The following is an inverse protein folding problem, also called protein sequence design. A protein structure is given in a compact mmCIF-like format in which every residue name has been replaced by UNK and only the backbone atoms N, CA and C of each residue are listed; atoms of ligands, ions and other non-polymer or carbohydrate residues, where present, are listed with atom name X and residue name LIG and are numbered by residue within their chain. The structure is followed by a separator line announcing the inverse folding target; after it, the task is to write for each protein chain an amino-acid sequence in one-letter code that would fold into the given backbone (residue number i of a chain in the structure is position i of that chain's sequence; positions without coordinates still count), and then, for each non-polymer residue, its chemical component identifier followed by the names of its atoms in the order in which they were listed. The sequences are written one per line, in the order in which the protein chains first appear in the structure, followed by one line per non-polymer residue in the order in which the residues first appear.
data_IF_433500981243
#
_entry.id   IF_433500981243
#
_cell.length_a   1.000
_cell.length_b   1.000
_cell.length_c   1.000
_cell.angle_alpha   90.00
_cell.angle_beta   90.00
_cell.angle_gamma   90.00
#
_symmetry.space_group_name_H-M   'P 1'
#
loop_
_entity.id
_entity.type
_entity.pdbx_description
1 polymer ?
#
# COMPACT_ATOMS: atom_id res chain seq x y z
N UNK A 1 -13.29 -69.30 -36.74
CA UNK A 1 -13.50 -68.46 -35.51
C UNK A 1 -12.86 -67.46 -35.11
N UNK A 2 -12.08 -66.29 -35.77
CA UNK A 2 -11.55 -65.49 -35.18
C UNK A 2 -12.32 -64.42 -34.44
N UNK A 3 -11.89 -64.32 -32.62
CA UNK A 3 -13.00 -63.21 -32.40
C UNK A 3 -12.04 -61.92 -32.21
N UNK A 4 -12.53 -61.35 -32.73
CA UNK A 4 -11.72 -59.30 -32.78
C UNK A 4 -12.19 -58.92 -31.72
N UNK A 5 -11.04 -58.54 -30.69
CA UNK A 5 -11.09 -57.55 -29.33
C UNK A 5 -10.80 -56.12 -30.30
N UNK A 6 -12.36 -55.92 -30.19
CA UNK A 6 -11.92 -54.43 -30.50
C UNK A 6 -12.21 -53.63 -28.97
N UNK A 7 -10.59 -52.81 -28.87
CA UNK A 7 -9.84 -51.98 -27.43
C UNK A 7 -9.98 -50.98 -27.99
N UNK A 8 -11.52 -50.39 -26.96
CA UNK A 8 -12.11 -49.39 -27.38
C UNK A 8 -11.08 -48.53 -26.02
N UNK A 9 -10.14 -47.15 -26.85
CA UNK A 9 -8.99 -46.32 -25.80
C UNK A 9 -10.04 -45.02 -25.35
N UNK A 10 -10.65 -45.19 -24.37
CA UNK A 10 -10.97 -43.92 -24.06
C UNK A 10 -10.14 -42.99 -23.52
N UNK A 11 -9.77 -42.38 -24.64
CA UNK A 11 -8.84 -41.13 -24.20
C UNK A 11 -9.85 -39.73 -23.48
N UNK A 12 -8.89 -40.20 -22.13
CA UNK A 12 -9.48 -38.98 -21.10
C UNK A 12 -8.69 -37.89 -21.60
N UNK A 13 -9.41 -36.98 -22.44
CA UNK A 13 -8.92 -35.57 -22.22
C UNK A 13 -9.57 -35.12 -20.98
N UNK A 14 -8.66 -34.75 -20.15
CA UNK A 14 -8.39 -34.22 -19.01
C UNK A 14 -8.43 -32.63 -19.39
N UNK A 15 -9.28 -31.75 -19.55
CA UNK A 15 -9.45 -30.32 -19.76
C UNK A 15 -9.02 -30.32 -18.06
N UNK A 16 -7.41 -29.79 -18.33
CA UNK A 16 -6.72 -29.04 -17.23
C UNK A 16 -7.59 -27.91 -17.60
N UNK A 17 -8.07 -27.48 -16.66
CA UNK A 17 -8.56 -26.05 -16.58
C UNK A 17 -7.33 -25.19 -15.82
N UNK A 18 -6.64 -24.66 -16.44
CA UNK A 18 -6.00 -23.52 -15.70
C UNK A 18 -6.94 -22.94 -15.09
N UNK A 19 -6.85 -22.87 -13.82
CA UNK A 19 -7.27 -21.87 -12.47
C UNK A 19 -6.13 -20.67 -13.32
N UNK A 20 -6.63 -19.88 -14.00
CA UNK A 20 -6.83 -18.66 -14.22
C UNK A 20 -7.45 -18.22 -12.81
N UNK A 21 -6.73 -17.85 -12.00
CA UNK A 21 -7.24 -17.29 -10.43
C UNK A 21 -7.02 -15.95 -10.84
N UNK A 22 -7.83 -15.09 -11.02
CA UNK A 22 -7.57 -13.46 -11.57
C UNK A 22 -6.73 -13.11 -10.31
N UNK A 23 -5.45 -12.60 -10.52
CA UNK A 23 -4.30 -12.55 -9.51
C UNK A 23 -5.14 -11.09 -9.28
N UNK A 24 -4.98 -10.99 -7.96
CA UNK A 24 -5.12 -9.12 -7.52
C UNK A 24 -4.19 -8.71 -8.45
N UNK A 25 -4.97 -7.41 -8.98
CA UNK A 25 -4.26 -6.74 -9.43
C UNK A 25 -2.82 -5.60 -9.09
N UNK A 26 -2.66 -5.89 -7.48
CA UNK A 26 -1.91 -5.63 -6.96
C UNK A 26 -0.64 -6.22 -6.72
N UNK A 27 -0.76 -7.28 -7.30
CA UNK A 27 0.35 -8.33 -7.06
C UNK A 27 1.79 -8.34 -8.40
N UNK A 28 2.86 -7.84 -7.96
CA UNK A 28 3.83 -7.60 -8.32
C UNK A 28 5.09 -6.52 -7.67
N UNK A 29 5.12 -5.54 -8.41
CA UNK A 29 6.54 -4.42 -7.87
C UNK A 29 6.70 -3.45 -8.52
N UNK A 30 5.98 -2.56 -7.35
CA UNK A 30 5.20 -1.29 -6.92
C UNK A 30 6.88 0.06 -6.70
N UNK A 31 6.81 1.04 -7.53
CA UNK A 31 7.89 1.92 -7.33
C UNK A 31 6.73 2.93 -6.71
N UNK A 32 7.07 3.67 -5.42
CA UNK A 32 6.81 5.00 -5.41
C UNK A 32 7.13 6.02 -6.20
N UNK A 33 6.21 7.17 -7.12
CA UNK A 33 6.37 8.28 -7.44
C UNK A 33 6.03 9.27 -6.81
N UNK A 34 5.12 9.64 -5.98
CA UNK A 34 4.61 10.70 -6.04
C UNK A 34 4.51 10.15 -4.08
N UNK A 35 4.45 11.13 -3.00
CA UNK A 35 4.08 11.50 -2.29
C UNK A 35 3.61 12.70 -1.45
N UNK A 36 2.60 12.87 -0.97
CA UNK A 36 2.62 14.10 -0.11
C UNK A 36 1.53 14.53 1.05
N UNK A 37 0.48 15.32 1.26
CA UNK A 37 -0.14 15.91 2.12
C UNK A 37 -1.29 16.65 1.53
N UNK A 38 -2.20 16.30 1.34
CA UNK A 38 -3.29 17.07 1.33
C UNK A 38 -3.49 18.67 1.88
N UNK A 39 -3.81 19.16 0.92
CA UNK A 39 -4.06 20.90 1.94
C UNK A 39 -5.51 20.52 3.06
N UNK A 40 -6.57 19.94 2.10
CA UNK A 40 -7.72 19.22 3.21
C UNK A 40 -7.76 17.84 3.71
N UNK A 41 -7.86 17.58 5.10
CA UNK A 41 -8.40 16.74 5.93
C UNK A 41 -9.08 15.53 5.31
N UNK A 42 -10.19 15.90 4.01
CA UNK A 42 -11.06 15.36 3.26
C UNK A 42 -10.17 14.91 2.07
N UNK A 43 -9.14 14.92 1.41
CA UNK A 43 -8.25 14.40 0.83
C UNK A 43 -8.51 15.15 -0.28
N UNK A 44 -8.83 16.16 -0.31
CA UNK A 44 -9.03 17.13 -1.58
C UNK A 44 -8.34 18.46 -1.33
N UNK A 45 -8.13 19.55 -2.83
CA UNK A 45 -6.91 20.69 -2.91
C UNK A 45 -6.07 19.52 -3.07
N UNK A 46 -4.75 20.97 -3.30
CA UNK A 46 -3.06 21.04 -3.78
C UNK A 46 -2.69 19.53 -2.43
N UNK A 47 -1.96 19.20 -3.28
CA UNK A 47 -0.64 18.06 -2.49
C UNK A 47 0.18 18.96 -1.91
N UNK A 48 1.05 18.81 -1.09
CA UNK A 48 2.18 19.45 -0.56
C UNK A 48 3.26 18.17 -0.31
N UNK A 49 4.19 18.43 -1.56
CA UNK A 49 5.32 17.09 -1.49
C UNK A 49 6.63 17.32 -1.65
N UNK A 50 6.97 19.01 -0.85
CA UNK A 50 8.16 19.23 -0.18
C UNK A 50 9.10 18.35 0.15
N UNK A 51 8.13 17.31 1.44
CA UNK A 51 9.29 16.40 2.08
C UNK A 51 9.70 15.31 1.29
N UNK A 52 8.65 14.82 0.12
CA UNK A 52 8.84 13.92 -1.21
C UNK A 52 9.87 14.28 -1.67
N UNK A 53 9.65 15.43 -2.36
CA UNK A 53 11.07 16.06 -3.36
C UNK A 53 12.43 15.98 -2.61
N UNK A 54 12.22 16.69 -1.27
CA UNK A 54 13.33 16.38 -0.57
C UNK A 54 14.44 15.45 -0.13
N UNK A 55 13.31 14.23 -0.08
CA UNK A 55 13.85 12.53 0.06
C UNK A 55 14.56 12.48 -0.70
N UNK A 56 13.81 12.61 -2.24
CA UNK A 56 14.52 12.24 -4.03
C UNK A 56 15.90 12.62 -4.10
N UNK A 57 15.50 14.15 -3.33
CA UNK A 57 16.69 14.71 -3.84
C UNK A 57 18.39 14.27 -2.86
N UNK A 58 18.19 13.57 -1.68
CA UNK A 58 19.07 12.56 -1.14
C UNK A 58 19.16 11.00 -1.84
N UNK A 59 18.54 10.56 -2.94
CA UNK A 59 18.41 8.91 -3.37
C UNK A 59 17.67 8.73 -2.58
N UNK A 60 16.29 8.98 -1.96
CA UNK A 60 15.78 7.72 -1.20
C UNK A 60 14.88 7.15 -2.34
N UNK A 61 14.29 5.93 -2.35
CA UNK A 61 13.76 5.61 -3.34
C UNK A 61 12.72 4.55 -2.00
N UNK A 62 11.64 4.18 -2.69
CA UNK A 62 10.39 3.28 -2.04
C UNK A 62 10.17 2.72 -3.01
N UNK A 63 10.03 0.49 -2.63
CA UNK A 63 9.54 0.12 -3.32
C UNK A 63 8.73 -0.97 -2.68
N UNK A 64 8.03 -1.09 -3.28
CA UNK A 64 6.43 -2.11 -2.72
C UNK A 64 6.03 -3.21 -3.38
N UNK A 65 6.64 -4.59 -3.19
CA UNK A 65 7.14 -6.22 -3.25
C UNK A 65 5.77 -7.00 -2.69
N UNK A 66 4.42 -6.91 -3.96
CA UNK A 66 3.39 -7.78 -3.21
C UNK A 66 3.24 -8.99 -3.67
N UNK A 67 2.98 -10.48 -3.12
CA UNK A 67 3.27 -11.82 -3.47
C UNK A 67 1.86 -11.92 -3.63
N UNK A 68 1.62 -13.18 -4.00
CA UNK A 68 0.14 -13.76 -4.45
C UNK A 68 -0.29 -14.56 -3.22
N UNK A 69 0.74 -14.58 -2.04
CA UNK A 69 0.57 -15.39 -1.20
C UNK A 69 -0.07 -14.93 0.39
N UNK A 70 -0.67 -13.54 0.16
CA UNK A 70 -0.91 -12.30 0.97
C UNK A 70 0.35 -11.38 1.53
N UNK A 71 1.86 -11.86 1.74
CA UNK A 71 2.81 -11.20 2.33
C UNK A 71 3.04 -10.09 1.17
N UNK A 72 3.75 -8.58 1.61
CA UNK A 72 4.43 -7.79 0.98
C UNK A 72 5.73 -7.65 1.79
N UNK A 73 6.18 -6.99 0.99
CA UNK A 73 7.58 -6.57 1.85
C UNK A 73 7.88 -4.62 0.98
N UNK A 74 8.13 -4.01 1.87
CA UNK A 74 8.38 -2.12 1.76
C UNK A 74 9.89 -2.61 1.57
N UNK A 75 10.54 -1.78 0.67
CA UNK A 75 11.97 -1.64 1.08
C UNK A 75 12.02 -0.41 0.49
N UNK A 76 12.92 0.68 1.76
CA UNK A 76 13.55 1.54 1.37
C UNK A 76 15.08 2.16 1.26
N UNK A 77 15.33 2.78 0.24
CA UNK A 77 16.75 2.44 -0.17
C UNK A 77 17.39 4.54 0.23
N UNK A 78 18.29 4.51 0.67
CA UNK A 78 18.56 5.75 0.93
C UNK A 78 20.10 5.97 1.72
N UNK A 79 20.01 7.33 2.33
CA UNK A 79 20.88 7.25 3.45
C UNK A 79 20.72 6.68 5.06
N UNK A 80 19.08 6.68 5.26
CA UNK A 80 18.31 5.64 6.25
C UNK A 80 17.85 4.43 5.71
N UNK A 81 18.04 3.23 4.90
CA UNK A 81 17.97 2.30 4.79
C UNK A 81 16.86 0.98 5.30
N UNK A 82 15.81 0.54 4.89
CA UNK A 82 14.83 0.11 5.71
C UNK A 82 14.03 -0.98 4.96
N UNK A 83 13.76 -2.61 5.68
CA UNK A 83 13.15 -3.04 5.11
C UNK A 83 11.90 -3.54 5.53
N UNK A 84 10.92 -3.59 4.89
CA UNK A 84 9.80 -4.05 6.05
C UNK A 84 9.10 -4.87 5.63
N UNK A 85 8.25 -6.32 6.03
CA UNK A 85 7.73 -6.87 5.89
C UNK A 85 6.28 -6.79 6.57
N UNK A 86 5.09 -6.80 5.93
CA UNK A 86 3.90 -7.18 5.93
C UNK A 86 2.82 -8.72 5.40
N UNK A 87 1.70 -8.11 5.92
CA UNK A 87 0.08 -9.11 5.17
C UNK A 87 -0.14 -8.13 4.41
N UNK A 88 -0.58 -8.34 3.23
CA UNK A 88 -1.97 -7.31 2.83
C UNK A 88 -3.11 -8.11 2.37
N UNK A 89 -3.97 -7.49 2.06
CA UNK A 89 -5.36 -8.01 1.19
C UNK A 89 -5.97 -6.50 0.73
N UNK A 90 -7.16 -7.04 -0.45
CA UNK A 90 -8.06 -6.11 -1.30
C UNK A 90 -9.14 -6.41 -0.68
N UNK A 91 -10.00 -5.40 -0.45
CA UNK A 91 -11.72 -5.43 -0.04
C UNK A 91 -12.27 -4.48 -0.72
N UNK A 92 -12.58 -4.66 -1.41
CA UNK A 92 -13.76 -3.69 -2.62
C UNK A 92 -13.00 -2.76 -3.08
N UNK A 93 -12.76 -1.38 -2.06
CA UNK A 93 -12.02 -0.23 -2.85
C UNK A 93 -10.89 0.48 -1.43
N UNK A 94 -10.50 -0.50 -0.87
CA UNK A 94 -9.80 -0.36 0.14
C UNK A 94 -8.72 -1.20 0.24
N UNK A 95 -7.18 -1.03 0.12
CA UNK A 95 -5.56 -1.88 0.11
C UNK A 95 -5.51 -2.00 1.37
N UNK A 96 -5.11 -2.94 2.54
CA UNK A 96 -4.83 -2.70 3.41
C UNK A 96 -3.43 -3.30 3.55
N UNK A 97 -2.42 -2.95 4.08
CA UNK A 97 -1.18 -3.12 4.89
C UNK A 97 -1.27 -3.74 6.16
N UNK A 98 -1.30 -5.15 6.54
CA UNK A 98 -1.70 -5.40 7.81
C UNK A 98 -3.00 -4.73 8.63
N UNK A 99 -2.75 -3.87 9.79
CA UNK A 99 -4.35 -3.45 10.09
C UNK A 99 -4.49 -2.49 9.18
N UNK A 100 -3.82 -1.79 8.62
CA UNK A 100 -3.99 -0.47 8.30
C UNK A 100 -4.78 -0.55 7.02
N UNK A 101 -6.01 -0.22 6.76
CA UNK A 101 -6.65 0.22 5.31
C UNK A 101 -6.73 1.33 5.10
N UNK A 102 -6.29 1.50 3.94
CA UNK A 102 -7.09 2.82 3.18
C UNK A 102 -7.35 2.84 1.86
N UNK A 103 -8.63 3.38 1.42
CA UNK A 103 -9.15 4.11 0.16
C UNK A 103 -8.18 3.86 -1.22
N UNK A 104 -8.11 3.00 -1.89
CA UNK A 104 -7.61 3.17 -3.10
C UNK A 104 -7.87 3.59 -4.52
N UNK A 105 -7.26 4.25 -5.55
CA UNK A 105 -7.97 4.26 -7.00
C UNK A 105 -6.91 3.64 -7.95
N UNK A 106 -7.34 2.49 -8.75
CA UNK A 106 -6.23 1.94 -9.60
C UNK A 106 -6.49 2.56 -11.27
N UNK A 107 -5.40 3.03 -11.64
CA UNK A 107 -5.58 3.32 -13.31
C UNK A 107 -6.14 2.13 -14.29
N UNK A 108 -6.54 2.88 -15.46
CA UNK A 108 -7.54 1.86 -16.18
C UNK A 108 -6.69 0.71 -16.88
N UNK A 109 -5.11 0.83 -16.59
CA UNK A 109 -4.94 -0.17 -17.57
C UNK A 109 -3.49 -1.25 -16.39
N UNK A 110 -4.06 -0.55 -15.15
CA UNK A 110 -3.10 -1.41 -13.93
C UNK A 110 -1.94 -0.80 -13.66
N UNK A 111 -1.35 0.19 -14.13
CA UNK A 111 0.29 0.26 -14.21
C UNK A 111 0.07 1.51 -13.24
N UNK A 112 -0.61 1.77 -12.62
CA UNK A 112 -0.28 2.75 -11.38
C UNK A 112 -1.43 2.53 -10.37
N UNK A 113 -1.25 2.85 -8.84
CA UNK A 113 -2.42 2.93 -8.00
C UNK A 113 -2.43 4.22 -7.02
N UNK A 114 -2.85 4.99 -6.30
CA UNK A 114 -2.55 5.49 -5.45
C UNK A 114 -3.51 5.55 -3.90
N UNK A 115 -3.08 5.42 -3.01
CA UNK A 115 -4.23 5.59 -2.00
C UNK A 115 -3.62 6.94 -0.87
N UNK A 116 -4.94 6.94 -1.01
CA UNK A 116 -5.10 8.23 0.33
C UNK A 116 -5.75 8.00 1.43
N UNK A 117 -4.50 7.97 2.39
CA UNK A 117 -4.69 7.70 3.51
C UNK A 117 -5.10 8.93 4.61
N UNK A 118 -6.06 8.79 5.22
CA UNK A 118 -6.43 9.77 6.84
C UNK A 118 -5.54 9.63 7.85
N UNK A 119 -5.19 10.10 8.40
CA UNK A 119 -4.47 10.20 9.77
C UNK A 119 -5.22 10.91 10.97
N UNK A 120 -5.90 10.59 11.87
CA UNK A 120 -6.53 11.09 12.80
C UNK A 120 -5.48 12.02 13.92
N UNK A 121 -6.13 12.93 13.74
CA UNK A 121 -5.03 13.84 15.14
C UNK A 121 -4.51 13.65 16.23
N UNK A 122 -3.64 13.60 16.64
CA UNK A 122 -2.49 13.46 17.70
C UNK A 122 -1.85 14.43 18.25
N UNK A 123 -1.75 13.96 19.86
CA UNK A 123 -0.43 14.57 20.19
C UNK A 123 0.80 13.71 20.96
N UNK A 124 1.77 14.45 20.20
CA UNK A 124 3.13 13.48 21.01
C UNK A 124 3.70 14.53 22.12
N UNK A 125 4.37 13.79 22.96
CA UNK A 125 5.41 14.17 24.06
C UNK A 125 6.38 14.75 23.48
N UNK A 126 7.65 14.84 24.42
CA UNK A 126 9.05 15.64 24.00
C UNK A 126 10.05 14.70 23.88
N UNK A 127 9.55 13.31 24.01
CA UNK A 127 9.82 11.79 23.44
C UNK A 127 9.79 11.53 22.16
N UNK A 128 8.57 11.94 21.73
CA UNK A 128 8.08 11.56 20.44
C UNK A 128 7.06 10.54 20.88
N UNK A 129 6.81 10.29 21.63
CA UNK A 129 5.40 9.06 22.03
C UNK A 129 4.09 10.01 21.84
N UNK A 130 3.19 9.24 21.63
CA UNK A 130 1.66 9.29 21.72
C UNK A 130 0.73 9.34 22.43
N UNK A 131 0.84 10.43 23.10
CA UNK A 131 -0.01 10.66 24.34
C UNK A 131 -1.61 10.51 23.81
N UNK A 132 -2.33 10.37 25.21
CA UNK A 132 -3.69 10.18 24.92
C UNK A 132 -4.76 11.22 25.00
N UNK A 133 -4.30 12.44 24.66
CA UNK A 133 -4.88 13.57 24.44
C UNK A 133 -5.68 13.74 23.16
N UNK A 134 -6.69 14.00 23.28
CA UNK A 134 -7.79 14.02 22.31
C UNK A 134 -8.16 15.55 21.44
N UNK A 135 -7.72 16.03 22.26
CA UNK A 135 -7.65 17.96 21.31
C UNK A 135 -6.31 18.46 21.48
N UNK A 136 -6.47 19.60 20.91
CA UNK A 136 -4.88 20.29 20.74
C UNK A 136 -4.89 21.17 22.33
N UNK A 137 -5.76 21.84 22.71
CA UNK A 137 -5.85 22.41 24.02
C UNK A 137 -5.40 21.32 24.87
N UNK A 138 -5.89 20.06 25.01
CA UNK A 138 -5.81 19.54 26.04
C UNK A 138 -4.18 18.98 25.42
N UNK A 139 -3.43 18.85 25.08
CA UNK A 139 -2.19 18.46 24.23
C UNK A 139 -1.13 19.76 24.88
N UNK A 140 -1.36 21.20 24.42
CA UNK A 140 -0.11 22.17 24.86
C UNK A 140 -0.86 22.63 25.76
N UNK A 141 -2.03 22.42 27.24
CA UNK A 141 -2.23 22.45 28.33
C UNK A 141 -0.92 21.61 29.12
N UNK A 142 -0.84 20.04 29.04
CA UNK A 142 -0.68 19.01 29.60
C UNK A 142 0.77 19.37 29.89
N UNK A 143 1.46 19.66 28.85
CA UNK A 143 3.28 20.44 28.69
C UNK A 143 3.43 20.81 27.58
N UNK A 144 4.56 22.48 28.20
CA UNK A 144 5.27 23.29 27.07
C UNK A 144 6.16 22.03 26.01
N UNK A 145 6.41 21.15 26.15
CA UNK A 145 6.74 19.91 25.09
C UNK A 145 6.09 18.87 24.17
N UNK A 146 4.73 19.98 24.35
CA UNK A 146 4.10 18.34 23.86
C UNK A 146 3.27 19.13 22.24
N UNK A 147 3.48 18.59 21.23
CA UNK A 147 3.12 19.09 20.08
C UNK A 147 1.85 18.18 19.37
N UNK A 148 0.88 19.01 18.72
CA UNK A 148 -0.43 18.62 18.33
C UNK A 148 0.04 18.33 17.24
N UNK A 149 -0.62 17.56 16.46
CA UNK A 149 -1.09 17.38 14.97
C UNK A 149 -1.93 17.46 14.43
N UNK A 150 -2.93 17.92 13.62
CA UNK A 150 -4.10 17.70 13.27
C UNK A 150 -4.58 16.49 12.44
N UNK A 151 -5.64 16.58 12.23
CA UNK A 151 -6.17 15.56 11.07
C UNK A 151 -5.60 15.77 9.88
N UNK A 152 -5.00 15.19 9.23
CA UNK A 152 -4.51 14.73 7.46
C UNK A 152 -5.19 13.95 6.87
N UNK A 153 -4.54 14.16 5.36
CA UNK A 153 -4.63 13.25 4.25
C UNK A 153 -3.55 13.23 3.98
N UNK A 154 -3.19 11.83 3.43
CA UNK A 154 -1.73 11.57 2.86
C UNK A 154 -1.89 10.87 1.68
N UNK A 155 -1.27 11.47 0.31
CA UNK A 155 -1.47 10.58 -0.50
C UNK A 155 0.19 9.61 -0.88
N UNK A 156 -0.22 8.80 -1.02
CA UNK A 156 1.16 7.76 -1.72
C UNK A 156 0.95 7.01 -3.16
N UNK A 157 1.44 7.71 -4.01
CA UNK A 157 0.76 7.14 -6.15
C UNK A 157 2.17 6.28 -6.01
N UNK A 158 1.82 4.67 -6.46
CA UNK A 158 3.13 3.86 -6.67
C UNK A 158 2.61 3.32 -8.28
N UNK A 159 3.53 3.28 -8.84
CA UNK A 159 3.85 3.16 -10.51
C UNK A 159 4.54 1.90 -10.33
N UNK A 160 3.86 0.60 -11.33
CA UNK A 160 4.53 -0.76 -11.80
C UNK A 160 5.86 -0.64 -11.89
N UNK A 161 6.56 -1.31 -11.66
CA UNK A 161 8.05 -1.39 -12.04
C UNK A 161 8.26 -2.80 -13.33
N UNK A 162 8.25 -1.93 -14.39
CA UNK A 162 8.28 -3.03 -15.72
C UNK A 162 9.48 -3.57 -15.21
N UNK A 163 9.55 -4.91 -15.40
CA UNK A 163 10.63 -5.27 -15.41
C UNK A 163 11.73 -5.37 -17.24
#
# INVERSE_FOLDING_TARGET
MKKLFLFFVLGFLACQKEDNEDLSPFVGTWTVTEKGIYQAADCSGEIDDIEWRGMKGKGVTITLEINKDGTGTETITGPEPSVTTFLWYDVGITFCFGDICSAYTMTNNQQSFFVDRTVDPYCIDENYEVTGHDSKRACELASTGNQWFPKECHKTKYKRKND
#
